data_IF_490926244532
#
_entry.id   IF_490926244532
#
_cell.length_a   1.000
_cell.length_b   1.000
_cell.length_c   1.000
_cell.angle_alpha   90.00
_cell.angle_beta   90.00
_cell.angle_gamma   90.00
#
_symmetry.space_group_name_H-M   'P 1'
#
loop_
_entity.id
_entity.type
_entity.pdbx_description
1 polymer ?
#
# COMPACT_ATOMS: atom_id res chain seq x y z
N UNK A 1 -12.17 1.68 36.19
CA UNK A 1 -11.01 1.25 37.29
C UNK A 1 -11.45 -0.66 36.94
N UNK A 2 -9.70 -0.67 36.29
CA UNK A 2 -8.99 -0.90 37.30
C UNK A 2 -7.70 0.38 36.57
N UNK A 3 -7.32 1.37 37.17
CA UNK A 3 -6.01 2.12 36.58
C UNK A 3 -4.62 1.15 36.06
N UNK A 4 -3.76 1.05 35.14
CA UNK A 4 -3.09 0.76 34.89
C UNK A 4 -1.95 1.09 35.52
N UNK A 5 -0.84 -0.03 35.95
CA UNK A 5 0.08 0.46 37.07
C UNK A 5 1.20 1.12 36.66
N UNK A 6 1.70 2.46 37.36
CA UNK A 6 2.29 3.67 37.20
C UNK A 6 3.51 2.89 36.98
N UNK A 7 3.81 3.56 35.65
CA UNK A 7 5.06 3.29 34.79
C UNK A 7 6.32 3.51 35.26
N UNK A 8 7.36 2.52 35.03
CA UNK A 8 8.38 3.30 35.58
C UNK A 8 9.89 2.52 34.70
N UNK A 9 9.76 2.74 32.99
CA UNK A 9 10.63 2.54 31.95
C UNK A 9 9.95 3.27 30.86
N UNK A 10 10.62 3.61 30.09
CA UNK A 10 10.53 4.63 29.13
C UNK A 10 9.88 4.07 27.71
N UNK A 11 10.34 2.61 27.67
CA UNK A 11 10.47 1.71 26.70
C UNK A 11 9.10 0.54 26.31
N UNK A 12 8.86 0.01 25.35
CA UNK A 12 8.13 -0.71 25.20
C UNK A 12 8.47 -1.87 25.37
N UNK A 13 7.39 -2.64 26.53
CA UNK A 13 7.31 -4.30 25.97
C UNK A 13 7.51 -4.66 25.20
N UNK A 14 8.04 -6.41 24.99
CA UNK A 14 7.61 -7.67 24.26
C UNK A 14 6.63 -7.68 23.87
N UNK A 15 5.64 -7.91 24.83
CA UNK A 15 3.94 -8.00 24.16
C UNK A 15 3.70 -6.50 23.14
N UNK A 16 3.98 -5.40 23.87
CA UNK A 16 3.48 -4.85 22.78
C UNK A 16 4.37 -4.21 21.64
N UNK A 17 5.34 -4.93 21.04
CA UNK A 17 6.47 -4.68 20.19
C UNK A 17 5.96 -6.21 19.00
N UNK A 18 5.42 -7.26 19.75
CA UNK A 18 5.10 -8.22 18.97
C UNK A 18 4.13 -7.52 18.73
N UNK A 19 2.93 -6.98 19.31
CA UNK A 19 1.67 -6.60 18.84
C UNK A 19 2.25 -5.79 17.26
N UNK A 20 2.62 -4.77 17.66
CA UNK A 20 2.72 -3.83 16.87
C UNK A 20 3.59 -4.57 15.33
N UNK A 21 4.23 -5.45 15.47
CA UNK A 21 4.77 -6.46 14.39
C UNK A 21 3.95 -7.33 13.42
N UNK A 22 2.55 -7.59 14.38
CA UNK A 22 1.58 -8.53 13.66
C UNK A 22 2.38 -10.05 14.03
N UNK A 23 2.64 -9.94 15.26
CA UNK A 23 3.46 -11.82 15.40
C UNK A 23 3.28 -12.30 17.08
N UNK A 24 3.34 -13.04 17.33
CA UNK A 24 2.96 -13.72 18.61
C UNK A 24 4.10 -13.30 19.96
N UNK A 25 4.24 -13.06 21.10
CA UNK A 25 5.19 -12.21 22.06
C UNK A 25 6.11 -14.06 22.08
N UNK A 26 5.32 -14.70 22.01
CA UNK A 26 6.48 -15.99 22.14
C UNK A 26 7.39 -16.31 20.98
N UNK A 27 7.02 -16.03 19.56
CA UNK A 27 7.53 -15.74 18.37
C UNK A 27 9.18 -14.79 18.69
N UNK A 28 8.55 -13.55 19.37
CA UNK A 28 9.42 -12.48 19.39
C UNK A 28 10.37 -13.11 20.82
N UNK A 29 9.91 -12.99 21.82
CA UNK A 29 11.48 -13.99 22.74
C UNK A 29 12.21 -14.69 22.15
N UNK A 30 11.70 -15.68 21.51
CA UNK A 30 12.58 -16.88 20.80
C UNK A 30 13.52 -15.95 19.46
N UNK A 31 13.25 -15.13 18.94
CA UNK A 31 14.06 -14.04 18.35
C UNK A 31 15.08 -13.76 18.45
N UNK A 32 14.94 -12.68 20.16
CA UNK A 32 15.56 -12.02 21.06
C UNK A 32 16.65 -12.66 21.69
N UNK A 33 16.06 -14.43 21.57
CA UNK A 33 16.96 -15.06 22.29
C UNK A 33 18.03 -16.05 21.21
N UNK A 34 18.33 -15.26 20.11
CA UNK A 34 18.83 -16.56 19.48
C UNK A 34 18.34 -17.60 19.29
N UNK A 35 17.40 -18.36 19.66
CA UNK A 35 16.98 -19.76 19.75
C UNK A 35 15.83 -20.15 18.67
N UNK A 36 14.89 -18.65 17.75
CA UNK A 36 13.86 -19.11 16.82
C UNK A 36 14.34 -19.54 15.60
N UNK A 37 13.33 -19.64 14.63
CA UNK A 37 13.60 -19.97 13.40
C UNK A 37 14.38 -18.92 12.51
N UNK A 38 15.18 -18.45 11.39
CA UNK A 38 15.30 -17.88 10.70
C UNK A 38 13.86 -16.77 10.29
N UNK A 39 13.87 -15.60 10.42
CA UNK A 39 12.53 -14.82 9.63
C UNK A 39 12.61 -14.78 8.72
N UNK A 40 11.30 -15.20 7.84
CA UNK A 40 10.62 -15.29 6.70
C UNK A 40 11.10 -13.81 5.66
N UNK A 41 10.99 -13.28 5.06
CA UNK A 41 11.08 -11.96 4.16
C UNK A 41 9.80 -11.10 4.67
N UNK A 42 8.91 -11.92 4.71
CA UNK A 42 6.90 -11.35 5.19
C UNK A 42 7.13 -11.58 6.67
N UNK A 43 7.97 -11.54 7.62
CA UNK A 43 7.95 -11.27 8.84
C UNK A 43 9.06 -10.28 8.79
N UNK A 44 9.87 -10.11 8.24
CA UNK A 44 10.65 -8.71 8.30
C UNK A 44 10.26 -7.80 8.11
N UNK A 45 9.35 -8.11 6.80
CA UNK A 45 8.67 -6.65 6.77
C UNK A 45 7.99 -6.40 7.67
N UNK A 46 7.29 -7.21 8.22
CA UNK A 46 5.97 -6.81 9.71
C UNK A 46 6.83 -6.34 10.80
N UNK A 47 8.63 -6.71 11.14
CA UNK A 47 8.76 -6.07 11.97
C UNK A 47 9.51 -4.41 11.54
N UNK A 48 9.86 -4.67 10.37
CA UNK A 48 10.25 -3.06 9.77
C UNK A 48 8.96 -2.06 9.75
N UNK A 49 8.15 -2.46 9.40
CA UNK A 49 6.55 -1.87 9.55
C UNK A 49 6.13 -1.39 11.11
N UNK A 50 6.03 -2.57 11.80
CA UNK A 50 5.65 -2.68 13.20
C UNK A 50 6.95 -1.62 13.93
N UNK A 51 8.13 -1.94 13.73
CA UNK A 51 9.19 -0.78 14.55
C UNK A 51 8.96 0.42 14.11
N UNK A 52 8.30 0.51 12.74
CA UNK A 52 8.97 2.26 12.14
C UNK A 52 10.46 2.22 11.51
N UNK A 53 10.45 1.37 11.12
CA UNK A 53 12.22 1.63 10.64
C UNK A 53 11.85 2.17 9.33
N UNK A 54 13.06 2.72 8.68
CA UNK A 54 13.27 3.79 7.85
C UNK A 54 13.38 2.50 6.25
N UNK A 55 13.66 3.09 4.82
CA UNK A 55 13.63 1.63 4.22
C UNK A 55 15.17 1.59 4.50
N UNK A 56 16.06 2.45 4.63
CA UNK A 56 17.34 1.70 4.43
C UNK A 56 17.92 1.48 6.09
N UNK A 57 16.82 0.65 6.91
CA UNK A 57 16.58 -0.08 7.89
C UNK A 57 16.46 -1.14 7.84
N UNK A 58 15.06 -1.00 7.63
CA UNK A 58 14.69 -2.41 6.33
C UNK A 58 15.47 -3.02 5.88
N UNK A 59 16.30 -2.30 4.91
CA UNK A 59 16.90 -3.14 4.26
C UNK A 59 18.29 -3.50 4.37
N UNK A 60 18.90 -3.07 5.66
CA UNK A 60 19.64 -3.51 6.78
C UNK A 60 19.29 -4.63 7.54
N UNK A 61 17.74 -4.72 7.93
CA UNK A 61 17.56 -5.56 8.40
C UNK A 61 17.13 -7.19 7.53
N UNK A 62 16.99 -6.96 6.56
CA UNK A 62 16.92 -7.62 5.52
C UNK A 62 18.43 -8.66 5.41
N UNK A 63 19.63 -7.57 4.86
CA UNK A 63 20.74 -7.91 5.11
C UNK A 63 21.03 -8.88 6.42
N UNK A 64 21.09 -8.30 7.48
CA UNK A 64 21.02 -9.03 8.37
C UNK A 64 20.39 -10.42 8.99
N UNK A 65 19.43 -10.35 8.24
CA UNK A 65 18.34 -12.18 8.47
C UNK A 65 19.12 -12.85 6.82
N UNK A 66 20.03 -12.20 6.31
CA UNK A 66 20.36 -13.05 5.47
C UNK A 66 19.41 -13.37 3.87
N UNK A 67 18.73 -12.21 3.86
CA UNK A 67 17.90 -12.20 2.50
C UNK A 67 18.34 -11.04 1.70
N UNK A 68 18.03 -10.96 0.68
CA UNK A 68 17.75 -9.89 -0.43
C UNK A 68 16.98 -8.76 0.01
N UNK A 69 17.27 -7.42 -0.04
CA UNK A 69 16.05 -6.55 0.26
C UNK A 69 14.93 -6.78 -0.54
N UNK A 70 13.80 -6.44 -0.37
CA UNK A 70 12.51 -6.00 -1.74
C UNK A 70 13.25 -4.96 -2.50
N UNK A 71 12.67 -4.48 -3.58
CA UNK A 71 12.88 -3.65 -4.56
C UNK A 71 11.88 -2.37 -4.30
N UNK A 72 12.64 -1.40 -4.32
CA UNK A 72 12.55 0.11 -3.66
C UNK A 72 11.26 0.04 -4.84
N UNK A 73 9.88 0.70 -4.73
CA UNK A 73 9.08 1.47 -5.71
C UNK A 73 7.86 0.38 -5.72
N UNK A 74 7.08 0.03 -6.70
CA UNK A 74 5.87 -0.46 -6.88
C UNK A 74 4.68 -1.44 -5.92
N UNK A 75 5.59 -2.39 -5.60
CA UNK A 75 5.72 -3.58 -5.05
C UNK A 75 5.81 -3.27 -3.40
N UNK A 76 6.94 -2.63 -2.61
CA UNK A 76 7.11 -1.96 -1.81
C UNK A 76 5.64 -1.88 -0.64
N UNK A 77 5.52 -2.58 0.06
CA UNK A 77 4.28 -2.48 1.14
C UNK A 77 4.99 -1.75 2.51
N UNK A 78 5.95 -1.06 2.42
CA UNK A 78 6.71 -0.80 3.43
C UNK A 78 6.11 0.98 3.48
N UNK A 79 5.61 1.20 4.77
CA UNK A 79 5.08 2.60 4.66
C UNK A 79 6.22 3.29 5.84
N UNK A 80 6.66 4.55 5.61
CA UNK A 80 7.69 4.84 5.92
C UNK A 80 7.26 5.55 7.43
N UNK A 81 8.22 5.79 8.30
CA UNK A 81 7.33 6.48 9.75
C UNK A 81 6.95 7.57 9.17
N UNK A 82 7.36 8.86 8.93
CA UNK A 82 7.40 9.94 8.65
C UNK A 82 5.66 10.04 8.17
N UNK A 83 5.37 9.19 6.97
CA UNK A 83 4.20 8.78 5.99
C UNK A 83 2.72 8.55 7.61
N UNK A 84 3.07 7.60 8.50
CA UNK A 84 2.19 6.88 9.24
C UNK A 84 1.82 8.48 10.23
N UNK A 85 3.07 9.46 10.61
CA UNK A 85 2.64 9.89 11.79
C UNK A 85 2.06 11.45 11.14
N UNK A 86 1.71 11.12 9.83
CA UNK A 86 0.95 12.37 9.25
C UNK A 86 -0.21 11.48 8.85
N UNK A 87 -0.46 10.33 8.65
CA UNK A 87 -2.20 9.63 8.71
C UNK A 87 -2.65 9.76 10.20
N UNK A 88 -1.98 9.36 11.28
CA UNK A 88 -2.34 8.86 13.07
C UNK A 88 -3.09 10.66 13.12
N UNK A 89 -2.29 11.68 12.29
CA UNK A 89 -2.99 13.25 12.42
C UNK A 89 -4.49 13.51 11.90
N UNK A 90 -4.65 12.51 10.98
CA UNK A 90 -5.93 12.92 9.84
C UNK A 90 -6.72 11.86 10.48
N UNK A 91 -7.11 11.59 11.80
CA UNK A 91 -8.30 11.03 12.22
C UNK A 91 -10.05 10.99 11.61
N UNK A 92 -10.26 12.53 11.60
CA UNK A 92 -11.22 13.20 11.26
C UNK A 92 -11.27 13.04 9.60
N UNK A 93 -10.97 13.17 8.75
CA UNK A 93 -10.24 13.70 7.53
C UNK A 93 -9.69 12.01 6.67
N UNK A 94 -10.58 12.29 5.60
CA UNK A 94 -10.44 10.76 4.56
C UNK A 94 -9.20 10.77 4.08
N UNK A 95 -8.31 9.62 4.60
CA UNK A 95 -6.85 9.94 3.62
C UNK A 95 -6.78 8.12 3.43
N UNK A 96 -5.67 8.08 2.81
CA UNK A 96 -5.29 6.59 2.54
C UNK A 96 -3.72 6.73 1.94
N UNK A 97 -2.94 5.48 2.01
CA UNK A 97 -1.27 5.38 2.05
C UNK A 97 -1.54 4.53 0.80
N UNK A 98 -0.99 4.87 -0.17
CA UNK A 98 -1.17 3.73 -1.86
C UNK A 98 -0.03 3.62 -2.22
N UNK A 99 0.45 3.19 -2.72
CA UNK A 99 1.69 2.23 -3.90
C UNK A 99 1.38 3.20 -4.61
N UNK A 100 2.80 3.57 -6.03
CA UNK A 100 2.25 4.00 -7.49
C UNK A 100 1.24 3.43 -8.32
N UNK A 101 1.15 2.30 -7.81
CA UNK A 101 -0.02 1.13 -8.58
C UNK A 101 -1.49 1.82 -7.85
N UNK A 102 -2.05 2.64 -7.03
CA UNK A 102 -2.59 2.85 -6.66
C UNK A 102 -3.60 1.57 -5.67
N UNK A 103 -2.45 0.91 -5.32
CA UNK A 103 -2.83 -0.43 -4.58
C UNK A 103 -2.83 0.24 -3.10
N UNK A 104 -4.03 0.09 -2.06
CA UNK A 104 -3.90 0.48 -0.61
C UNK A 104 -2.96 0.12 0.49
N UNK A 105 -2.80 1.03 0.90
CA UNK A 105 -1.64 0.71 2.47
C UNK A 105 -2.41 0.14 3.65
N UNK A 106 -3.03 1.40 3.63
CA UNK A 106 -3.75 1.96 4.68
C UNK A 106 -4.34 3.11 4.60
N UNK A 107 -5.69 3.10 5.53
CA UNK A 107 -6.76 4.04 5.32
C UNK A 107 -6.98 4.86 6.44
N UNK A 108 -7.49 5.78 6.71
CA UNK A 108 -8.56 6.34 8.43
C UNK A 108 -9.75 6.09 7.93
N UNK A 109 -9.86 5.57 9.15
CA UNK A 109 -11.66 5.51 9.47
C UNK A 109 -12.70 6.07 8.89
N UNK A 110 -11.84 7.41 8.84
CA UNK A 110 -13.10 8.14 7.49
C UNK A 110 -12.84 8.05 6.31
N UNK A 111 -11.60 7.39 5.78
CA UNK A 111 -11.30 7.02 4.63
C UNK A 111 -11.94 6.03 3.67
N UNK A 112 -12.22 5.20 4.86
CA UNK A 112 -13.10 3.70 4.87
C UNK A 112 -14.48 3.78 4.55
N UNK A 113 -14.51 4.67 5.71
CA UNK A 113 -16.31 5.35 5.97
C UNK A 113 -16.72 5.61 4.16
N UNK A 114 -15.63 6.80 3.49
CA UNK A 114 -15.92 7.25 2.18
C UNK A 114 -15.65 6.42 1.13
N UNK A 115 -14.72 5.10 1.03
CA UNK A 115 -14.28 4.52 -0.29
C UNK A 115 -14.54 3.32 0.09
N UNK A 116 -14.88 3.08 1.02
CA UNK A 116 -15.10 1.18 1.75
C UNK A 116 -13.52 0.83 2.09
N UNK A 117 -13.58 -0.48 2.41
CA UNK A 117 -12.31 -0.60 3.25
C UNK A 117 -11.13 -1.66 1.91
N UNK A 118 -10.46 -0.70 1.65
CA UNK A 118 -9.75 -1.30 0.33
C UNK A 118 -8.41 -1.81 0.53
N UNK A 119 -8.05 -2.02 1.86
CA UNK A 119 -7.12 -2.69 2.39
C UNK A 119 -8.05 -4.27 1.79
N UNK A 120 -8.67 -4.76 1.80
CA UNK A 120 -9.12 -6.52 1.76
C UNK A 120 -9.54 -6.39 0.10
N UNK A 121 -8.83 -6.05 -1.04
CA UNK A 121 -8.58 -6.68 -2.18
C UNK A 121 -7.20 -7.10 -2.12
N UNK A 122 -7.12 -8.73 -3.43
CA UNK A 122 -6.47 -8.94 -3.75
C UNK A 122 -6.19 -9.50 -3.79
N UNK A 123 -5.15 -9.76 -5.31
CA UNK A 123 -4.34 -10.15 -6.63
C UNK A 123 -4.63 -8.60 -7.16
N UNK A 124 -4.89 -8.82 -8.23
CA UNK A 124 -5.24 -7.44 -9.40
C UNK A 124 -5.84 -6.15 -9.16
N UNK A 125 -6.64 -6.92 -8.37
CA UNK A 125 -8.04 -6.14 -7.83
C UNK A 125 -7.86 -5.19 -6.77
N UNK A 126 -6.11 -5.38 -6.22
CA UNK A 126 -5.78 -4.26 -5.25
C UNK A 126 -5.51 -3.02 -5.64
N UNK A 127 -5.00 -2.59 -7.02
CA UNK A 127 -5.09 -1.83 -7.89
C UNK A 127 -6.26 -0.97 -8.20
N UNK A 128 -6.32 0.29 -8.04
CA UNK A 128 -7.21 1.14 -8.06
C UNK A 128 -7.70 1.30 -9.43
N UNK A 129 -6.58 1.92 -10.06
CA UNK A 129 -6.65 1.77 -11.81
C UNK A 129 -6.93 0.78 -12.35
N UNK A 130 -6.66 -0.53 -11.82
CA UNK A 130 -7.07 -1.98 -12.44
C UNK A 130 -8.49 -2.05 -12.12
N UNK A 131 -9.06 -1.77 -10.70
CA UNK A 131 -10.85 -1.85 -10.70
C UNK A 131 -11.25 -0.84 -11.52
N UNK A 132 -11.11 -0.09 -12.02
CA UNK A 132 -11.49 1.35 -12.77
C UNK A 132 -12.01 0.63 -13.88
N UNK A 133 -11.02 -0.37 -14.59
CA UNK A 133 -11.76 -0.78 -15.77
C UNK A 133 -12.61 -2.12 -15.75
N UNK A 134 -12.00 -2.53 -14.50
CA UNK A 134 -12.91 -4.11 -14.63
C UNK A 134 -14.04 -4.13 -13.40
N UNK A 135 -14.27 -3.03 -12.77
CA UNK A 135 -15.23 -3.05 -11.24
C UNK A 135 -16.08 -1.94 -11.90
N UNK A 136 -17.66 -1.98 -12.51
CA UNK A 136 -18.36 -0.70 -12.60
C UNK A 136 -18.44 -0.04 -11.04
N UNK A 137 -18.38 -0.44 -9.86
CA UNK A 137 -18.76 0.25 -8.73
C UNK A 137 -17.54 0.94 -8.49
N UNK A 138 -16.18 0.99 -9.11
CA UNK A 138 -15.28 1.76 -8.87
C UNK A 138 -15.85 3.16 -9.31
N UNK A 139 -16.20 3.13 -10.23
CA UNK A 139 -16.53 4.00 -11.25
C UNK A 139 -17.47 4.83 -10.41
N UNK A 140 -18.80 4.41 -9.59
CA UNK A 140 -19.99 4.91 -8.93
C UNK A 140 -19.35 5.86 -7.92
N UNK A 141 -18.00 5.66 -7.21
CA UNK A 141 -17.92 6.90 -6.29
C UNK A 141 -17.44 8.01 -6.87
N UNK A 142 -17.38 8.24 -8.46
CA UNK A 142 -16.84 9.15 -9.17
C UNK A 142 -18.11 10.09 -9.56
N UNK A 143 -18.29 11.00 -9.69
CA UNK A 143 -19.47 11.90 -11.02
C UNK A 143 -19.00 11.68 -12.52
N UNK A 144 -20.00 11.20 -13.20
CA UNK A 144 -19.50 10.83 -14.47
C UNK A 144 -19.23 12.02 -15.03
N UNK A 145 -19.02 12.88 -15.01
CA UNK A 145 -17.88 13.99 -15.87
C UNK A 145 -16.65 14.02 -15.59
N UNK A 146 -16.16 12.91 -14.64
CA UNK A 146 -14.99 13.07 -14.18
C UNK A 146 -13.98 11.33 -14.93
N UNK A 147 -15.06 10.73 -14.91
CA UNK A 147 -15.10 8.99 -15.72
C UNK A 147 -13.44 9.52 -16.86
N UNK A 148 -14.00 10.29 -17.97
CA UNK A 148 -13.15 10.58 -18.94
C UNK A 148 -12.05 10.67 -19.20
N UNK A 149 -11.56 11.89 -17.64
CA UNK A 149 -10.21 12.14 -17.37
C UNK A 149 -9.98 10.94 -16.31
N UNK A 150 -10.56 10.45 -15.97
CA UNK A 150 -9.99 9.46 -14.72
C UNK A 150 -9.56 8.38 -15.60
N UNK A 151 -10.04 7.69 -15.99
CA UNK A 151 -9.56 6.43 -17.59
C UNK A 151 -8.44 7.11 -18.35
N UNK A 152 -8.63 7.68 -18.91
CA UNK A 152 -7.19 8.60 -19.23
C UNK A 152 -6.26 8.34 -18.73
N UNK A 153 -6.08 9.12 -16.99
CA UNK A 153 -5.37 9.27 -16.05
C UNK A 153 -4.81 7.60 -15.46
N UNK A 154 -5.44 6.71 -15.76
CA UNK A 154 -4.95 5.35 -15.33
C UNK A 154 -4.43 5.07 -16.06
N UNK A 155 -5.33 5.28 -17.33
CA UNK A 155 -3.99 4.24 -18.90
C UNK A 155 -2.47 5.15 -19.01
N UNK A 156 -2.64 6.18 -18.55
CA UNK A 156 -1.06 7.02 -18.75
C UNK A 156 -0.83 6.79 -17.48
N UNK A 157 -1.29 6.59 -16.47
CA UNK A 157 -0.08 6.22 -14.85
C UNK A 157 0.41 4.99 -14.96
N UNK A 158 -0.52 3.96 -15.62
CA UNK A 158 0.11 2.37 -15.71
C UNK A 158 1.21 2.52 -17.05
N UNK A 159 0.70 3.15 -18.44
CA UNK A 159 2.04 2.94 -19.30
C UNK A 159 3.27 4.15 -18.79
N UNK A 160 3.60 5.00 -17.79
CA UNK A 160 4.55 5.99 -17.28
C UNK A 160 5.35 4.83 -16.42
N UNK A 161 4.49 3.99 -15.31
CA UNK A 161 5.08 2.68 -14.71
C UNK A 161 5.76 1.81 -15.13
N UNK A 162 4.99 1.32 -16.85
CA UNK A 162 5.46 0.55 -17.18
C UNK A 162 7.45 0.65 -17.88
N UNK A 163 6.69 2.01 -18.27
CA UNK A 163 8.23 2.42 -18.90
C UNK A 163 9.46 1.92 -17.83
N UNK A 164 8.88 3.27 -16.70
CA UNK A 164 9.93 3.17 -15.76
C UNK A 164 10.40 1.75 -15.34
N UNK A 165 9.34 1.01 -14.86
CA UNK A 165 9.92 -0.91 -14.13
C UNK A 165 9.96 -1.45 -15.20
N UNK A 166 9.90 -1.62 -16.17
CA UNK A 166 10.46 -1.91 -17.51
C UNK A 166 9.29 -3.79 -17.30
N UNK A 167 9.32 -4.35 -18.40
CA UNK A 167 7.82 -5.43 -18.91
C UNK A 167 7.80 -6.54 -17.85
N UNK A 168 9.25 -6.68 -16.97
CA UNK A 168 8.32 -7.86 -15.52
C UNK A 168 7.88 -7.28 -14.71
N UNK A 169 7.61 -6.51 -14.91
CA UNK A 169 7.27 -5.28 -13.24
C UNK A 169 5.68 -5.72 -13.20
N UNK A 170 4.78 -5.45 -12.04
CA UNK A 170 3.64 -5.55 -12.03
C UNK A 170 3.07 -4.72 -12.27
N UNK A 171 3.16 -3.52 -12.75
CA UNK A 171 2.37 -2.39 -13.95
C UNK A 171 2.53 -3.32 -15.37
N UNK A 172 3.52 -3.99 -15.66
CA UNK A 172 3.36 -4.57 -16.95
C UNK A 172 2.24 -5.82 -17.20
N UNK A 173 2.27 -6.42 -15.83
CA UNK A 173 1.16 -7.55 -15.72
C UNK A 173 -0.10 -7.04 -15.62
N UNK A 174 -0.44 -6.06 -14.80
CA UNK A 174 -1.44 -5.17 -14.90
C UNK A 174 -1.93 -4.88 -16.16
N UNK A 175 -1.44 -4.21 -16.72
CA UNK A 175 -1.02 -3.68 -18.36
C UNK A 175 -1.66 -4.76 -19.12
N UNK A 176 -0.79 -6.16 -19.10
CA UNK A 176 -1.32 -7.40 -20.21
C UNK A 176 -3.01 -7.35 -20.04
N UNK A 177 -3.33 -7.93 -18.83
CA UNK A 177 -4.30 -8.28 -17.82
C UNK A 177 -5.52 -7.39 -18.84
N UNK A 178 -5.21 -6.06 -18.89
CA UNK A 178 -6.04 -5.35 -18.88
C UNK A 178 -6.21 -4.82 -20.69
N UNK A 179 -5.12 -5.17 -21.12
CA UNK A 179 -4.72 -5.11 -23.09
C UNK A 179 -5.61 -6.65 -23.40
N UNK A 180 -5.94 -7.75 -22.80
CA UNK A 180 -6.45 -8.59 -22.96
C UNK A 180 -8.23 -8.86 -23.00
N UNK A 181 -8.30 -8.30 -21.71
CA UNK A 181 -9.89 -8.03 -21.30
C UNK A 181 -10.72 -7.07 -21.34
N UNK A 182 -10.23 -5.52 -21.68
CA UNK A 182 -11.00 -4.88 -21.44
C UNK A 182 -10.65 -3.80 -22.86
N UNK A 183 -11.74 -3.15 -23.89
CA UNK A 183 -11.71 -2.73 -24.88
C UNK A 183 -11.83 -1.34 -25.34
N UNK A 184 -12.28 -0.87 -23.70
CA UNK A 184 -11.67 0.78 -23.40
C UNK A 184 -10.10 1.20 -22.82
N UNK A 185 -9.90 0.75 -22.31
CA UNK A 185 -8.76 0.60 -22.12
C UNK A 185 -7.48 0.44 -23.45
N UNK A 186 -7.66 -0.54 -24.07
CA UNK A 186 -6.83 -0.64 -25.15
C UNK A 186 -7.35 0.80 -26.02
N UNK A 187 -8.02 0.79 -26.15
CA UNK A 187 -8.84 2.48 -27.41
C UNK A 187 -8.24 3.54 -26.48
N UNK A 188 -8.33 3.92 -25.29
CA UNK A 188 -7.26 4.80 -24.45
C UNK A 188 -5.73 5.02 -24.66
N UNK A 189 -5.21 3.61 -24.31
CA UNK A 189 -3.95 3.51 -24.94
C UNK A 189 -3.60 3.87 -25.74
N UNK A 190 -4.36 3.77 -27.09
CA UNK A 190 -3.71 3.87 -28.39
C UNK A 190 -3.31 5.49 -28.25
N UNK A 191 -4.33 6.50 -27.73
CA UNK A 191 -3.78 7.66 -27.21
C UNK A 191 -2.50 8.29 -26.99
N UNK A 192 -1.91 7.08 -26.24
CA UNK A 192 -0.61 7.18 -25.95
C UNK A 192 -0.12 8.50 -25.10
N UNK A 193 -0.68 8.81 -24.55
CA UNK A 193 -0.91 9.91 -23.13
C UNK A 193 -0.13 9.63 -21.92
N UNK A 194 0.98 10.64 -21.90
CA UNK A 194 1.75 10.00 -20.71
C UNK A 194 1.73 11.68 -19.59
N UNK A 195 1.81 11.23 -18.16
CA UNK A 195 1.99 12.72 -17.45
C UNK A 195 0.60 13.11 -17.08
N UNK A 196 -0.48 12.39 -17.27
CA UNK A 196 -1.87 12.99 -16.78
C UNK A 196 -2.04 12.80 -15.32
N UNK A 197 -1.77 13.73 -14.59
CA UNK A 197 -2.37 14.12 -12.90
C UNK A 197 -3.32 14.18 -12.18
N UNK A 198 -3.69 13.54 -11.04
CA UNK A 198 -5.00 14.18 -10.34
C UNK A 198 -4.87 15.67 -10.98
N UNK A 199 -5.95 15.86 -10.24
CA UNK A 199 -7.05 17.32 -10.33
C UNK A 199 -6.13 17.90 -8.86
N UNK A 200 -6.60 18.87 -8.57
CA UNK A 200 -6.43 19.34 -7.22
C UNK A 200 -7.66 19.49 -6.26
N UNK A 201 -8.78 18.93 -6.63
CA UNK A 201 -10.11 18.60 -6.57
C UNK A 201 -10.69 17.42 -7.42
N UNK A 202 -10.99 16.23 -6.43
CA UNK A 202 -11.29 15.14 -6.80
C UNK A 202 -13.38 15.35 -6.77
N UNK A 203 -14.39 15.00 -7.27
CA UNK A 203 -15.58 14.83 -6.59
C UNK A 203 -16.12 13.98 -6.86
N UNK A 204 -16.22 13.38 -5.63
CA UNK A 204 -17.10 12.05 -5.10
C UNK A 204 -18.41 11.80 -5.30
N UNK A 205 -19.53 10.84 -5.61
CA UNK A 205 -20.59 11.26 -5.56
C UNK A 205 -21.16 10.12 -4.01
N UNK A 206 -21.97 11.10 -3.15
CA UNK A 206 -22.31 10.46 -2.11
C UNK A 206 -23.72 10.80 -2.37
#
# INVERSE_FOLDING_TARGET
MPRGRRRRTSGLRREEVAALCNMSADYYARLERERGPQPSPQMLASIAQGLHLSIDERDHLFRLAGHNPPPRGSSSEHISPGLLRVLDRLQDTPAEIVTELGETLRQTPMGVALTGDTTQYTGPARSSGYRWFTDASARDLYAPEQHAFMTRMYAAGLRGLVTLRGPDSRAAYLADLLLDSNEEFRRVRDNHEIGIRPREVLRLVN
#
